data_IF_737770895437
#
_entry.id   IF_737770895437
#
_cell.length_a   1.000
_cell.length_b   1.000
_cell.length_c   1.000
_cell.angle_alpha   90.00
_cell.angle_beta   90.00
_cell.angle_gamma   90.00
#
_symmetry.space_group_name_H-M   'P 1'
#
loop_
_entity.id
_entity.type
_entity.pdbx_description
1 polymer ?
#
# COMPACT_ATOMS: atom_id res chain seq x y z
N UNK A 1 -35.95 24.29 -33.61
CA UNK A 1 -36.24 23.74 -32.94
C UNK A 1 -35.56 22.66 -32.51
N UNK A 2 -34.19 22.09 -32.34
CA UNK A 2 -33.84 20.78 -32.82
C UNK A 2 -34.69 19.69 -31.98
N UNK A 3 -35.55 18.72 -32.45
CA UNK A 3 -35.40 17.54 -32.32
C UNK A 3 -34.38 16.61 -31.66
N UNK A 4 -33.99 16.57 -30.94
CA UNK A 4 -32.89 15.48 -30.41
C UNK A 4 -34.26 14.45 -30.22
N UNK A 5 -33.28 13.22 -30.67
CA UNK A 5 -34.03 11.71 -30.97
C UNK A 5 -34.18 11.31 -29.45
N UNK A 6 -34.98 10.53 -29.02
CA UNK A 6 -34.97 10.00 -27.87
C UNK A 6 -33.91 9.55 -27.39
N UNK A 7 -33.41 7.87 -28.74
CA UNK A 7 -32.58 7.15 -28.66
C UNK A 7 -31.36 7.88 -28.34
N UNK A 8 -30.99 8.80 -29.31
CA UNK A 8 -30.00 9.51 -28.91
C UNK A 8 -29.79 9.95 -27.81
N UNK A 9 -30.35 10.38 -27.18
CA UNK A 9 -30.59 10.73 -25.42
C UNK A 9 -30.39 9.64 -24.77
N UNK A 10 -30.86 8.73 -25.04
CA UNK A 10 -30.42 7.30 -23.97
C UNK A 10 -29.18 6.95 -24.13
N UNK A 11 -28.44 7.03 -25.06
CA UNK A 11 -26.80 6.32 -25.68
C UNK A 11 -26.04 7.67 -25.04
N UNK A 12 -26.44 9.18 -25.05
CA UNK A 12 -25.32 10.16 -24.76
C UNK A 12 -25.71 9.72 -23.11
N UNK A 13 -26.97 9.11 -22.17
CA UNK A 13 -26.61 9.20 -20.57
C UNK A 13 -25.90 7.96 -20.29
N UNK A 14 -26.03 7.02 -21.64
CA UNK A 14 -24.78 5.75 -21.43
C UNK A 14 -23.73 6.12 -21.03
N UNK A 15 -23.40 6.54 -21.72
CA UNK A 15 -21.78 7.28 -22.23
C UNK A 15 -21.79 7.69 -20.70
N UNK A 16 -22.66 9.09 -20.41
CA UNK A 16 -21.91 9.80 -19.64
C UNK A 16 -22.09 8.71 -18.39
N UNK A 17 -23.09 7.89 -18.01
CA UNK A 17 -22.80 6.47 -17.29
C UNK A 17 -21.19 6.25 -17.03
N UNK A 18 -21.13 5.54 -17.94
CA UNK A 18 -19.87 4.91 -18.52
C UNK A 18 -18.81 5.79 -17.71
N UNK A 19 -18.60 6.64 -18.50
CA UNK A 19 -17.12 7.81 -17.96
C UNK A 19 -17.27 8.03 -16.26
N UNK A 20 -18.41 8.23 -16.07
CA UNK A 20 -18.77 8.80 -14.09
C UNK A 20 -18.74 7.71 -13.46
N UNK A 21 -19.06 6.66 -13.46
CA UNK A 21 -18.91 5.05 -13.07
C UNK A 21 -17.74 4.37 -13.53
N UNK A 22 -16.69 4.69 -14.48
CA UNK A 22 -15.81 4.46 -14.13
C UNK A 22 -15.28 5.14 -13.23
N UNK A 23 -15.46 5.22 -12.28
CA UNK A 23 -15.05 5.47 -10.60
C UNK A 23 -13.76 4.60 -10.50
N UNK A 24 -12.55 5.21 -10.55
CA UNK A 24 -11.46 4.13 -10.40
C UNK A 24 -11.60 3.04 -9.66
N UNK A 25 -11.51 1.96 -10.49
CA UNK A 25 -10.72 0.94 -10.00
C UNK A 25 -9.61 1.12 -9.15
N UNK A 26 -9.39 1.15 -7.81
CA UNK A 26 -8.83 1.32 -6.90
C UNK A 26 -8.55 -0.28 -6.72
N UNK A 27 -8.03 -1.21 -7.72
CA UNK A 27 -7.56 -2.00 -7.77
C UNK A 27 -6.03 -1.87 -7.00
N UNK A 28 -6.31 -2.64 -5.64
CA UNK A 28 -5.48 -1.99 -4.68
C UNK A 28 -3.94 -2.42 -5.30
N UNK A 29 -3.39 -1.83 -6.11
CA UNK A 29 -2.17 -2.40 -6.92
C UNK A 29 -0.91 -2.70 -5.87
N UNK A 30 -0.67 -3.65 -5.39
CA UNK A 30 0.59 -4.43 -4.80
C UNK A 30 1.71 -3.52 -5.09
N UNK A 31 2.37 -2.42 -4.16
CA UNK A 31 2.99 -1.78 -4.60
C UNK A 31 4.51 -1.99 -3.84
N UNK A 32 5.39 -2.28 -4.65
CA UNK A 32 7.05 -2.81 -3.97
C UNK A 32 7.64 -1.65 -3.35
N UNK A 33 8.55 -1.73 -2.41
CA UNK A 33 8.84 -0.83 -1.60
C UNK A 33 10.65 -1.93 -1.77
N UNK A 34 11.51 -1.61 -2.94
CA UNK A 34 12.75 -2.22 -2.94
C UNK A 34 13.86 -1.97 -1.83
N UNK A 35 13.44 -0.55 -1.16
CA UNK A 35 14.53 -0.64 0.09
C UNK A 35 13.71 -0.12 1.09
N UNK A 36 13.48 -0.50 2.53
CA UNK A 36 12.82 0.29 3.72
C UNK A 36 13.89 -0.24 4.56
N UNK A 37 14.17 0.28 5.64
CA UNK A 37 14.63 0.40 7.05
C UNK A 37 13.74 0.00 8.10
N UNK A 38 13.56 -0.64 8.68
CA UNK A 38 12.96 -0.97 9.58
C UNK A 38 13.59 -0.31 10.86
N UNK A 39 12.51 0.40 11.54
CA UNK A 39 12.83 1.53 12.32
C UNK A 39 12.38 0.89 13.89
N UNK A 40 11.22 0.27 13.94
CA UNK A 40 10.28 -0.77 14.46
C UNK A 40 9.49 -1.83 14.11
N UNK A 41 9.41 -3.01 14.83
CA UNK A 41 8.77 -3.81 14.69
C UNK A 41 7.73 -4.36 15.68
N UNK A 42 6.48 -4.71 15.98
CA UNK A 42 6.54 -5.06 17.09
C UNK A 42 4.25 -5.20 17.54
N UNK A 43 4.04 -5.47 18.39
CA UNK A 43 2.63 -4.86 19.13
C UNK A 43 1.96 -3.55 18.61
N UNK A 44 1.14 -3.73 17.55
CA UNK A 44 0.59 -2.17 17.62
C UNK A 44 0.02 -1.77 19.18
N UNK A 45 0.67 -0.08 18.97
CA UNK A 45 0.31 0.60 20.06
C UNK A 45 -1.67 0.77 20.36
N UNK A 46 -1.91 0.30 19.26
CA UNK A 46 -3.80 0.99 19.37
C UNK A 46 -4.33 -0.57 19.50
N UNK A 47 -5.49 -0.44 19.91
CA UNK A 47 -5.97 -2.10 20.33
C UNK A 47 -6.19 -3.03 19.00
N UNK A 48 -5.25 -3.05 17.95
CA UNK A 48 -5.83 -3.92 17.17
C UNK A 48 -4.74 -5.21 17.37
N UNK A 49 -5.35 -6.10 17.12
CA UNK A 49 -4.34 -7.70 17.20
C UNK A 49 -3.73 -7.81 16.19
N UNK A 50 -3.03 -6.91 15.37
CA UNK A 50 -2.10 -6.37 14.58
C UNK A 50 -0.43 -6.48 15.03
N UNK A 51 0.12 -6.54 14.09
CA UNK A 51 1.76 -6.18 14.52
C UNK A 51 2.17 -4.81 13.71
N UNK A 52 2.33 -3.97 14.27
CA UNK A 52 2.82 -2.72 13.54
C UNK A 52 3.98 -2.73 13.36
N UNK A 53 4.78 -1.66 11.71
CA UNK A 53 5.79 -1.92 11.63
C UNK A 53 6.06 -0.53 11.15
N UNK A 54 7.16 0.05 11.66
CA UNK A 54 7.59 1.49 11.62
C UNK A 54 8.63 1.39 9.93
N UNK A 55 8.57 1.78 8.86
CA UNK A 55 9.36 1.48 7.87
C UNK A 55 9.51 2.73 7.62
N UNK A 56 11.22 3.41 7.15
CA UNK A 56 11.64 4.12 6.45
C UNK A 56 11.67 4.39 5.07
N UNK A 57 11.29 4.81 3.85
CA UNK A 57 11.80 4.62 2.90
C UNK A 57 13.06 4.96 2.41
N UNK A 58 14.39 4.00 2.00
CA UNK A 58 15.36 4.57 1.68
C UNK A 58 15.64 4.10 0.23
N UNK A 59 14.46 3.92 -0.65
CA UNK A 59 14.57 3.35 -1.81
C UNK A 59 14.92 4.72 -2.42
N UNK A 60 15.67 4.65 -3.44
CA UNK A 60 16.16 6.22 -4.13
C UNK A 60 14.71 6.62 -4.82
N UNK A 61 13.94 6.38 -4.89
CA UNK A 61 12.53 7.15 -5.43
C UNK A 61 10.84 7.02 -4.47
N UNK A 62 10.99 7.83 -4.40
CA UNK A 62 9.03 8.02 -3.50
C UNK A 62 8.36 7.00 -4.60
N UNK A 63 7.40 6.23 -3.06
CA UNK A 63 6.21 5.04 -3.35
C UNK A 63 4.63 5.88 -3.41
N UNK A 64 4.40 5.75 -4.35
CA UNK A 64 3.35 7.13 -4.34
C UNK A 64 3.71 8.07 -3.57
N UNK A 65 2.82 8.17 -2.56
CA UNK A 65 2.63 9.21 -1.86
C UNK A 65 3.85 9.24 -0.40
N UNK A 66 4.63 8.43 -0.70
CA UNK A 66 5.37 7.70 0.57
C UNK A 66 7.17 8.31 0.58
N UNK A 67 7.35 9.64 0.71
CA UNK A 67 8.66 10.00 -0.05
C UNK A 67 10.05 9.69 0.68
N UNK A 68 10.39 9.46 0.26
CA UNK A 68 12.23 9.27 0.20
C UNK A 68 12.49 9.67 1.60
N UNK A 69 13.04 9.26 2.72
CA UNK A 69 13.61 8.77 3.85
C UNK A 69 12.41 9.53 4.54
N UNK A 70 11.50 9.08 4.59
CA UNK A 70 10.33 9.22 5.45
C UNK A 70 9.72 8.53 6.13
N UNK A 71 9.32 8.37 7.14
CA UNK A 71 8.44 7.43 8.16
C UNK A 71 7.28 7.03 7.80
N UNK A 72 6.90 5.89 7.54
CA UNK A 72 5.67 5.15 8.03
C UNK A 72 5.34 3.75 8.35
N UNK A 73 4.13 3.89 9.35
CA UNK A 73 3.72 3.11 9.52
C UNK A 73 2.78 2.39 8.76
N UNK A 74 3.09 0.65 8.78
CA UNK A 74 2.47 -0.32 8.32
C UNK A 74 1.97 -1.89 9.38
N UNK A 75 1.17 -2.46 8.69
CA UNK A 75 0.94 -3.62 9.49
C UNK A 75 1.40 -5.03 8.96
N UNK A 76 1.97 -6.00 9.53
CA UNK A 76 2.33 -7.16 8.79
C UNK A 76 1.05 -7.38 8.88
N UNK A 77 0.89 -8.52 7.39
CA UNK A 77 -0.18 -9.24 7.22
C UNK A 77 -0.32 -10.67 7.92
N UNK A 78 -1.14 -10.64 8.10
CA UNK A 78 -1.80 -12.05 8.85
C UNK A 78 -1.21 -13.30 8.52
N UNK A 79 -1.29 -13.76 7.25
CA UNK A 79 -0.48 -14.77 6.65
C UNK A 79 1.22 -15.26 7.28
N UNK A 80 1.47 -13.87 7.47
CA UNK A 80 3.50 -14.18 7.82
C UNK A 80 3.66 -13.98 9.23
N UNK A 81 2.35 -13.42 10.11
CA UNK A 81 2.61 -12.47 11.39
C UNK A 81 4.43 -13.07 12.22
N UNK A 82 4.57 -14.40 12.22
CA UNK A 82 5.77 -15.03 13.46
C UNK A 82 6.90 -14.92 12.68
N UNK A 83 7.13 -15.36 11.48
CA UNK A 83 8.24 -15.24 10.26
C UNK A 83 8.29 -14.12 9.90
N UNK A 84 7.31 -13.15 9.54
CA UNK A 84 8.09 -11.59 9.06
C UNK A 84 7.98 -10.79 10.03
N UNK A 85 7.70 -11.23 10.82
CA UNK A 85 8.00 -10.28 12.47
C UNK A 85 9.37 -10.45 12.78
N UNK A 86 10.05 -12.14 12.52
CA UNK A 86 11.36 -12.66 13.26
C UNK A 86 12.24 -11.91 11.99
N UNK A 87 11.57 -11.82 10.65
CA UNK A 87 12.66 -11.26 9.78
C UNK A 87 12.75 -9.82 9.60
N UNK A 88 11.78 -9.28 10.11
CA UNK A 88 11.80 -7.92 10.39
C UNK A 88 13.09 -7.37 11.49
N UNK A 89 12.80 -8.06 12.59
CA UNK A 89 13.46 -8.05 13.57
C UNK A 89 14.95 -8.41 13.72
N UNK A 90 15.30 -9.43 13.01
CA UNK A 90 16.57 -9.79 12.01
C UNK A 90 17.41 -8.68 11.72
N UNK A 91 16.49 -7.92 10.52
CA UNK A 91 17.37 -7.46 9.65
C UNK A 91 16.79 -5.85 10.58
N UNK A 92 16.53 -5.62 11.33
CA UNK A 92 16.70 -3.99 12.69
C UNK A 92 17.89 -4.27 13.06
N UNK A 93 17.83 -5.53 13.68
CA UNK A 93 19.16 -5.99 14.27
C UNK A 93 20.47 -5.68 13.69
N UNK A 94 20.60 -6.22 13.00
CA UNK A 94 21.61 -6.54 11.76
C UNK A 94 22.07 -4.98 11.16
N UNK A 95 20.70 -4.52 11.06
CA UNK A 95 21.28 -2.81 10.27
C UNK A 95 20.65 -2.91 8.79
N UNK A 96 19.93 -3.84 8.44
CA UNK A 96 19.88 -4.38 7.04
C UNK A 96 18.50 -4.05 6.31
N UNK A 97 18.65 -2.94 5.12
CA UNK A 97 17.07 -2.82 4.46
C UNK A 97 16.19 -4.14 4.23
N UNK A 98 15.09 -3.66 3.79
CA UNK A 98 13.87 -5.06 3.71
C UNK A 98 13.18 -4.79 2.22
N UNK A 99 13.23 -5.52 1.28
CA UNK A 99 12.11 -5.37 0.22
C UNK A 99 11.21 -5.51 0.85
N UNK A 100 9.64 -5.01 0.58
CA UNK A 100 8.43 -5.31 1.26
C UNK A 100 7.55 -4.75 0.05
N UNK A 101 6.25 -5.76 -0.22
CA UNK A 101 5.40 -5.44 -0.70
C UNK A 101 4.06 -5.08 0.24
N UNK A 102 3.53 -4.44 -0.68
CA UNK A 102 2.62 -3.19 0.58
C UNK A 102 1.33 -3.82 -0.18
N UNK A 103 0.06 -3.74 0.19
CA UNK A 103 -1.14 -3.83 -0.15
C UNK A 103 -1.44 -2.52 -1.06
N UNK A 104 -1.14 -1.90 -0.45
CA UNK A 104 -0.91 -0.07 -0.94
C UNK A 104 0.34 0.69 0.25
N UNK A 105 0.19 2.15 -0.51
CA UNK A 105 1.21 2.92 -0.11
C UNK A 105 0.40 3.83 1.07
N UNK A 106 -0.16 3.41 1.14
CA UNK A 106 -0.83 4.27 2.43
C UNK A 106 -1.00 3.96 3.77
N UNK A 107 -0.61 4.58 4.99
CA UNK A 107 -0.28 4.28 5.98
C UNK A 107 -1.52 3.76 6.90
N UNK A 108 -1.04 2.47 7.21
CA UNK A 108 -1.89 1.68 8.31
C UNK A 108 -2.34 0.50 7.04
N UNK A 109 -1.44 0.33 6.07
CA UNK A 109 -1.32 -0.74 5.26
C UNK A 109 -0.92 -2.01 5.34
N UNK A 110 -1.24 -2.90 4.74
CA UNK A 110 -0.85 -4.31 5.08
C UNK A 110 0.75 -4.19 4.50
N UNK A 111 1.56 -5.21 4.70
CA UNK A 111 2.62 -5.41 4.24
C UNK A 111 3.45 -6.86 4.65
N UNK A 112 4.18 -7.71 3.22
CA UNK A 112 4.71 -8.79 3.18
C UNK A 112 6.31 -8.13 2.91
N UNK A 113 7.12 -9.51 3.78
CA UNK A 113 8.56 -9.29 3.64
C UNK A 113 9.03 -9.79 2.57
N UNK A 114 9.53 -9.37 1.57
CA UNK A 114 10.18 -10.46 0.59
C UNK A 114 11.66 -10.98 0.33
N UNK A 115 12.43 -10.49 0.93
CA UNK A 115 14.04 -10.38 1.38
C UNK A 115 14.27 -9.24 2.23
N UNK A 116 15.46 -9.68 2.76
CA UNK A 116 16.52 -9.17 3.76
C UNK A 116 17.48 -8.92 2.83
N UNK A 117 18.27 -7.86 2.17
CA UNK A 117 19.13 -7.20 1.93
C UNK A 117 20.34 -7.16 2.34
#
# INVERSE_FOLDING_TARGET
MLKINVKIQLVIFAIIGLVIFNGESDAYATVTCSSAQVVLAGPAFAATSKVAVVLKNTSSAAIGNWAVNTTRTFYLHDSILDRGLATLLTAKAIQHDVWVSLVNYTAGSLITVVYVK
#
